data_IF_833668025742
#
_entry.id   IF_833668025742
#
_cell.length_a   1.000
_cell.length_b   1.000
_cell.length_c   1.000
_cell.angle_alpha   90.00
_cell.angle_beta   90.00
_cell.angle_gamma   90.00
#
_symmetry.space_group_name_H-M   'P 1'
#
loop_
_entity.id
_entity.type
_entity.pdbx_description
1 polymer ?
#
# COMPACT_ATOMS: atom_id res chain seq x y z
N UNK A 1 -15.65 15.71 -8.25
CA UNK A 1 -14.97 14.95 -7.59
C UNK A 1 -15.92 13.78 -7.02
N UNK A 2 -16.88 12.96 -7.04
CA UNK A 2 -17.32 12.11 -5.70
C UNK A 2 -16.68 11.17 -5.25
N UNK A 3 -15.72 11.06 -5.52
CA UNK A 3 -14.64 9.87 -5.00
C UNK A 3 -13.20 9.88 -5.06
N UNK A 4 -12.78 10.02 -3.99
CA UNK A 4 -11.09 10.41 -3.47
C UNK A 4 -10.54 9.12 -3.89
N UNK A 5 -9.14 8.81 -4.42
CA UNK A 5 -8.85 7.89 -4.27
C UNK A 5 -7.20 8.05 -3.63
N UNK A 6 -6.71 7.01 -2.78
CA UNK A 6 -5.68 7.16 -2.21
C UNK A 6 -4.68 5.55 -2.24
N UNK A 7 -3.48 5.50 -2.62
CA UNK A 7 -2.56 4.86 -3.08
C UNK A 7 -2.18 4.90 -1.34
N UNK A 8 -0.92 3.10 -1.18
CA UNK A 8 -0.82 3.07 -0.14
C UNK A 8 0.79 2.05 -0.60
N UNK A 9 1.72 2.48 0.32
CA UNK A 9 3.32 1.96 -0.22
C UNK A 9 3.99 1.85 1.01
N UNK A 10 4.87 0.87 1.05
CA UNK A 10 5.88 0.51 2.00
C UNK A 10 6.96 1.70 2.37
N UNK A 11 7.01 1.93 3.39
CA UNK A 11 8.10 2.95 4.09
C UNK A 11 9.21 2.59 3.47
N UNK A 12 9.82 1.42 2.85
CA UNK A 12 11.04 0.78 2.54
C UNK A 12 11.09 0.67 1.01
N UNK A 13 9.78 1.17 0.14
CA UNK A 13 9.71 1.76 -1.30
C UNK A 13 8.72 2.52 -1.58
N UNK A 14 8.99 3.65 -1.05
CA UNK A 14 8.20 4.52 -1.18
C UNK A 14 8.22 5.69 -2.08
N UNK A 15 8.97 5.34 -3.60
CA UNK A 15 9.19 5.95 -4.77
C UNK A 15 7.64 6.64 -5.39
N UNK A 16 7.02 6.53 -4.97
CA UNK A 16 5.73 6.80 -5.95
C UNK A 16 5.10 8.27 -4.67
N UNK A 17 5.31 7.85 -3.77
CA UNK A 17 5.17 8.68 -2.25
C UNK A 17 5.90 10.23 -2.62
N UNK A 18 7.31 9.92 -2.69
CA UNK A 18 8.21 10.85 -2.88
C UNK A 18 7.99 11.90 -4.40
N UNK A 19 7.80 11.09 -5.31
CA UNK A 19 7.66 11.47 -6.92
C UNK A 19 5.92 12.47 -6.56
N UNK A 20 5.55 12.23 -6.05
CA UNK A 20 4.30 12.84 -6.24
C UNK A 20 5.05 14.44 -5.06
N UNK A 21 5.50 14.24 -4.03
CA UNK A 21 5.99 15.45 -3.07
C UNK A 21 6.85 15.77 -3.86
N UNK A 22 7.75 15.35 -4.82
CA UNK A 22 8.67 16.36 -5.36
C UNK A 22 8.58 16.84 -7.32
N UNK A 23 6.93 16.26 -7.73
CA UNK A 23 6.52 16.05 -9.09
C UNK A 23 7.14 15.67 -9.95
N UNK A 24 8.14 14.91 -9.56
CA UNK A 24 9.13 14.38 -10.39
C UNK A 24 10.02 12.84 -9.67
N UNK A 25 9.96 11.88 -10.96
CA UNK A 25 10.06 10.49 -11.02
C UNK A 25 11.17 10.43 -9.31
N UNK A 26 10.77 9.85 -8.52
CA UNK A 26 12.33 9.58 -7.48
C UNK A 26 12.12 7.59 -7.58
N UNK A 27 13.73 7.74 -7.39
CA UNK A 27 14.32 5.61 -7.36
C UNK A 27 14.23 5.54 -6.32
N UNK A 28 13.96 4.07 -5.75
CA UNK A 28 14.40 3.78 -4.62
C UNK A 28 15.95 3.30 -4.71
N UNK A 29 16.72 3.59 -3.63
CA UNK A 29 17.99 3.15 -3.10
C UNK A 29 17.64 1.67 -3.17
N UNK A 30 16.92 0.91 -2.33
CA UNK A 30 16.61 -0.24 -1.15
C UNK A 30 15.24 -0.75 -1.77
N UNK A 31 15.15 -2.00 -2.17
CA UNK A 31 13.56 -2.08 -1.87
C UNK A 31 13.17 -2.97 -0.80
N UNK A 32 13.90 -2.66 0.51
CA UNK A 32 13.31 -4.01 1.48
C UNK A 32 11.89 -3.74 2.45
N UNK A 33 11.21 -4.60 2.31
CA UNK A 33 9.68 -4.66 2.04
C UNK A 33 9.31 -6.20 1.48
N UNK A 34 8.67 -6.82 3.09
CA UNK A 34 7.90 -8.22 2.16
C UNK A 34 6.91 -7.27 1.60
N UNK A 35 6.46 -6.46 1.12
CA UNK A 35 5.95 -6.40 -0.66
C UNK A 35 6.54 -6.54 -1.39
N UNK A 36 6.43 -7.96 -1.95
CA UNK A 36 7.42 -8.38 -3.50
C UNK A 36 6.47 -7.70 -4.26
N UNK A 37 5.45 -7.51 -4.66
CA UNK A 37 4.17 -7.15 -5.72
C UNK A 37 4.62 -5.16 -5.54
N UNK A 38 5.28 -4.92 -4.62
CA UNK A 38 5.34 -3.31 -4.52
C UNK A 38 6.74 -2.73 -4.69
N UNK A 39 7.83 -3.90 -5.09
CA UNK A 39 9.51 -3.27 -4.98
C UNK A 39 9.86 -2.60 -6.59
N UNK A 40 8.93 -2.91 -7.41
CA UNK A 40 9.02 -2.08 -8.52
C UNK A 40 9.04 -0.13 -8.54
N UNK A 41 9.41 0.27 -9.51
CA UNK A 41 9.50 1.52 -9.29
C UNK A 41 8.82 2.43 -10.27
N UNK A 42 7.83 3.12 -9.84
CA UNK A 42 6.96 4.41 -11.11
C UNK A 42 7.80 4.62 -12.22
N UNK A 43 6.67 4.09 -13.09
CA UNK A 43 7.25 4.50 -14.63
C UNK A 43 6.61 5.50 -14.84
N UNK A 44 7.35 5.90 -16.50
CA UNK A 44 7.18 7.47 -16.31
C UNK A 44 5.91 7.61 -17.19
N UNK A 45 5.30 6.60 -17.51
CA UNK A 45 3.88 6.15 -18.55
C UNK A 45 2.59 6.50 -17.51
N UNK A 46 2.94 5.58 -16.23
CA UNK A 46 1.96 5.66 -15.12
C UNK A 46 2.12 7.11 -14.09
N UNK A 47 3.21 7.66 -13.61
CA UNK A 47 3.51 8.82 -12.81
C UNK A 47 2.49 10.05 -13.57
N UNK A 48 2.19 10.22 -14.99
CA UNK A 48 1.52 11.84 -15.19
C UNK A 48 -0.27 11.61 -14.48
N UNK A 49 -0.62 10.04 -15.00
CA UNK A 49 -1.75 9.35 -14.41
C UNK A 49 -1.98 9.68 -12.77
N UNK A 50 -1.03 9.32 -12.31
CA UNK A 50 -1.07 8.74 -10.72
C UNK A 50 -1.26 10.27 -10.12
N UNK A 51 -0.21 11.09 -10.77
CA UNK A 51 -0.38 12.44 -10.52
C UNK A 51 -1.63 13.28 -10.38
N UNK A 52 -2.51 13.07 -11.66
CA UNK A 52 -3.39 13.09 -11.88
C UNK A 52 -4.80 12.66 -10.87
N UNK A 53 -4.71 11.45 -11.03
CA UNK A 53 -6.02 10.99 -10.42
C UNK A 53 -5.83 10.76 -8.63
N UNK A 54 -4.52 10.71 -8.23
CA UNK A 54 -4.39 10.42 -7.13
C UNK A 54 -4.31 11.00 -6.01
N UNK A 55 -5.48 10.97 -4.93
CA UNK A 55 -5.28 12.28 -3.70
C UNK A 55 -4.55 12.47 -3.14
N UNK A 56 -3.81 11.29 -3.05
CA UNK A 56 -2.35 11.67 -1.91
C UNK A 56 -2.00 9.45 -1.83
N UNK A 57 -0.78 9.75 -1.23
CA UNK A 57 -0.03 8.06 -0.76
C UNK A 57 0.15 8.01 0.60
N UNK A 58 -0.44 6.97 1.07
CA UNK A 58 0.03 6.54 2.33
C UNK A 58 0.74 5.92 2.48
N UNK A 59 2.23 6.42 3.08
CA UNK A 59 3.36 4.75 3.37
C UNK A 59 3.38 4.35 4.65
N UNK A 60 3.41 3.23 4.94
CA UNK A 60 3.24 2.22 5.98
C UNK A 60 4.07 1.45 6.43
N UNK A 61 4.74 1.01 7.66
CA UNK A 61 5.76 0.34 7.91
C UNK A 61 5.86 -1.42 8.31
N UNK A 62 6.90 -1.69 7.91
CA UNK A 62 6.89 -3.34 7.70
C UNK A 62 5.43 -3.84 8.97
N UNK A 63 5.66 -3.68 9.71
CA UNK A 63 5.10 -3.85 11.33
C UNK A 63 3.55 -3.81 11.15
N UNK A 64 3.25 -2.68 10.11
CA UNK A 64 1.82 -1.86 10.04
C UNK A 64 1.11 -3.26 9.23
N UNK A 65 1.99 -3.49 7.78
CA UNK A 65 1.96 -4.35 6.82
C UNK A 65 1.50 -5.90 7.61
N UNK A 66 2.37 -6.31 8.50
CA UNK A 66 2.12 -7.68 9.18
C UNK A 66 1.50 -7.43 9.99
N UNK A 67 0.97 -6.62 10.84
CA UNK A 67 -0.32 -6.62 11.74
C UNK A 67 -1.55 -6.65 10.51
N UNK A 68 -1.80 -5.80 9.77
CA UNK A 68 -3.03 -5.83 8.86
C UNK A 68 -3.10 -7.51 8.16
N UNK A 69 -1.86 -8.04 7.50
CA UNK A 69 -2.01 -9.56 6.88
C UNK A 69 -2.87 -10.04 7.94
N UNK A 70 -2.49 -10.18 9.18
CA UNK A 70 -2.88 -11.25 11.02
C UNK A 70 -4.32 -10.77 10.89
N UNK A 71 -4.45 -9.44 10.86
CA UNK A 71 -6.00 -9.04 11.12
C UNK A 71 -6.53 -9.86 9.94
N UNK A 72 -6.47 -9.08 8.80
CA UNK A 72 -7.84 -9.94 7.41
C UNK A 72 -7.37 -11.63 7.75
N UNK A 73 -6.45 -12.21 8.26
CA UNK A 73 -6.48 -13.80 7.97
C UNK A 73 -7.35 -14.15 9.06
N UNK A 74 -7.28 -13.78 10.41
CA UNK A 74 -7.88 -13.92 11.50
C UNK A 74 -9.11 -13.75 11.31
N UNK A 75 -9.44 -12.42 11.13
CA UNK A 75 -11.32 -11.81 11.21
C UNK A 75 -11.80 -12.56 10.28
N UNK A 76 -11.57 -12.66 8.57
CA UNK A 76 -11.94 -12.93 7.38
C UNK A 76 -11.88 -14.67 7.07
N UNK A 77 -10.55 -14.94 7.50
CA UNK A 77 -10.68 -16.29 7.34
C UNK A 77 -9.96 -16.32 5.75
N UNK A 78 -9.46 -15.35 5.50
CA UNK A 78 -9.03 -15.29 3.52
C UNK A 78 -7.29 -15.35 3.93
N UNK A 79 -7.29 -15.95 2.95
CA UNK A 79 -5.23 -16.17 2.65
C UNK A 79 -5.10 -14.36 1.46
N UNK A 80 -4.58 -13.73 2.36
CA UNK A 80 -3.98 -12.36 1.30
C UNK A 80 -2.33 -12.01 1.40
N UNK A 81 -1.67 -11.71 0.46
CA UNK A 81 -0.47 -11.59 0.45
C UNK A 81 -0.26 -9.95 0.96
N UNK A 82 0.91 -9.97 1.45
CA UNK A 82 1.25 -8.33 2.49
C UNK A 82 1.36 -7.50 1.33
N UNK A 83 1.16 -7.22 0.05
CA UNK A 83 1.20 -6.41 -0.98
C UNK A 83 0.16 -6.14 -1.04
N UNK A 84 -1.43 -6.91 -0.96
CA UNK A 84 -2.52 -6.91 -0.57
C UNK A 84 -2.92 -6.54 0.70
N UNK A 85 -2.62 -6.82 1.67
CA UNK A 85 -2.74 -6.04 2.98
C UNK A 85 -2.93 -4.47 3.30
N UNK A 86 -1.72 -4.29 2.70
CA UNK A 86 -1.09 -2.69 2.86
C UNK A 86 -2.13 -1.78 2.64
N UNK A 87 -3.37 -2.06 1.88
CA UNK A 87 -4.21 -1.16 1.84
C UNK A 87 -5.18 -1.03 2.97
N UNK A 88 -5.25 -1.82 3.52
CA UNK A 88 -5.62 -2.17 5.58
C UNK A 88 -5.04 -0.97 6.29
N UNK A 89 -3.56 -1.52 6.44
CA UNK A 89 -2.54 -0.58 7.12
C UNK A 89 -2.24 1.00 6.73
N UNK A 90 -2.80 1.36 5.54
CA UNK A 90 -2.81 2.81 5.06
C UNK A 90 -4.28 3.10 5.89
N UNK A 91 -5.20 2.35 6.41
CA UNK A 91 -6.52 3.25 6.56
C UNK A 91 -6.25 2.98 8.16
N UNK A 92 -5.62 2.14 8.38
CA UNK A 92 -6.10 1.93 10.14
C UNK A 92 -4.49 2.76 11.02
N UNK A 93 -3.14 3.21 9.79
CA UNK A 93 -2.36 4.38 10.15
C UNK A 93 -3.55 5.55 10.35
N UNK A 94 -4.04 6.20 9.20
CA UNK A 94 -4.73 7.44 9.19
C UNK A 94 -6.47 7.17 8.77
N UNK A 95 -6.61 6.64 10.05
CA UNK A 95 -8.34 6.48 10.60
C UNK A 95 -9.15 8.18 10.73
N UNK A 96 -8.20 8.63 10.96
CA UNK A 96 -8.88 10.24 10.81
C UNK A 96 -9.26 10.78 9.34
N UNK A 97 -8.35 10.50 9.25
CA UNK A 97 -8.96 10.74 7.21
C UNK A 97 -10.03 9.96 6.27
N UNK A 98 -10.31 8.98 7.28
CA UNK A 98 -11.42 7.72 6.99
C UNK A 98 -12.85 7.84 7.09
N UNK A 99 -12.67 8.77 8.81
CA UNK A 99 -13.93 8.91 9.68
C UNK A 99 -14.66 9.25 8.89
N UNK A 100 -16.13 8.52 8.98
CA UNK A 100 -17.52 8.49 8.93
C UNK A 100 -17.55 8.28 6.61
N UNK A 101 -16.61 7.76 6.29
CA UNK A 101 -16.39 7.86 5.14
C UNK A 101 -16.58 6.41 4.75
N UNK A 102 -17.36 5.85 3.47
CA UNK A 102 -17.40 4.68 2.72
C UNK A 102 -16.49 4.38 2.43
N UNK A 103 -15.31 3.57 2.85
CA UNK A 103 -13.96 2.90 2.32
C UNK A 103 -14.12 1.75 1.57
N UNK A 104 -13.78 1.88 -0.09
CA UNK A 104 -13.46 0.07 -0.81
C UNK A 104 -12.33 -0.11 -0.07
N UNK A 105 -11.48 -0.99 -0.22
CA UNK A 105 -10.01 -1.47 -0.64
C UNK A 105 -10.74 -2.61 -1.81
N UNK A 106 -9.27 -2.99 -2.36
CA UNK A 106 -8.58 -3.76 -3.27
C UNK A 106 -7.50 -4.55 -2.74
N UNK A 107 -8.23 -5.80 -2.33
CA UNK A 107 -7.49 -7.29 -1.52
C UNK A 107 -6.77 -7.87 -3.13
N UNK A 108 -5.97 -7.58 -3.56
CA UNK A 108 -5.15 -7.91 -5.02
C UNK A 108 -4.73 -9.13 -5.04
N UNK A 109 -4.53 -10.06 -4.21
CA UNK A 109 -4.10 -11.44 -3.98
C UNK A 109 -3.61 -12.07 -2.77
N UNK A 110 -3.23 -13.08 -3.19
CA UNK A 110 -3.02 -14.11 -2.06
C UNK A 110 -1.71 -14.90 -2.04
N UNK A 111 -0.82 -14.61 -3.01
CA UNK A 111 0.38 -15.31 -3.69
C UNK A 111 1.48 -15.24 -2.23
N UNK A 112 1.20 -16.23 -1.26
CA UNK A 112 2.38 -15.62 -0.15
C UNK A 112 2.95 -17.23 0.40
N UNK A 113 3.99 -17.53 0.79
CA UNK A 113 4.88 -18.96 1.14
C UNK A 113 4.30 -19.17 2.48
N UNK A 114 3.14 -20.13 2.67
CA UNK A 114 2.90 -20.39 4.25
C UNK A 114 3.29 -21.44 5.09
N UNK A 115 5.23 -21.51 4.73
CA UNK A 115 5.96 -22.05 5.30
C UNK A 115 6.99 -21.19 5.98
N UNK A 116 6.45 -19.81 5.72
CA UNK A 116 7.30 -18.27 5.74
C UNK A 116 6.45 -17.47 6.14
N UNK A 117 5.18 -17.53 6.72
CA UNK A 117 4.59 -16.61 7.21
C UNK A 117 5.47 -15.36 8.45
N UNK A 118 5.16 -14.61 8.51
CA UNK A 118 5.81 -13.26 9.33
C UNK A 118 4.95 -12.99 10.82
N UNK A 119 4.22 -14.11 10.69
CA UNK A 119 3.37 -14.11 12.26
C UNK A 119 3.10 -15.12 12.56
#
# INVERSE_FOLDING_TARGET
>A
KGIFVYGAEPAEADDAYRSLELGEIQVNETTNTICDGLRAQIGSVTFPIIKEKVDGIITVTENEIIDSMRMIWERMKIIVEPSSTITLAAILKRKELFKGQKVGLILSGGNVDLTKLPF
#
